data_IF_031456868707
#
_entry.id   IF_031456868707
#
_cell.length_a   1.000
_cell.length_b   1.000
_cell.length_c   1.000
_cell.angle_alpha   90.00
_cell.angle_beta   90.00
_cell.angle_gamma   90.00
#
_symmetry.space_group_name_H-M   'P 1'
#
loop_
_entity.id
_entity.type
_entity.pdbx_description
1 polymer ?
#
# COMPACT_ATOMS: atom_id res chain seq x y z
N UNK A 1 6.53 3.84 -3.80
CA UNK A 1 7.37 3.71 -2.94
C UNK A 1 7.36 3.52 -1.51
N UNK A 2 7.92 2.70 -0.62
CA UNK A 2 7.41 3.45 0.27
C UNK A 2 8.27 4.39 1.32
N UNK A 3 8.45 4.51 2.22
CA UNK A 3 8.90 5.76 3.08
C UNK A 3 10.60 6.17 2.34
N UNK A 4 11.04 7.57 2.15
CA UNK A 4 12.27 7.61 1.37
C UNK A 4 12.93 6.83 0.36
N UNK A 5 11.67 5.99 -0.67
CA UNK A 5 11.92 5.40 -1.71
C UNK A 5 11.68 6.14 -3.20
N UNK A 6 12.38 5.57 -4.31
CA UNK A 6 12.55 6.22 -5.47
C UNK A 6 11.93 5.06 -6.68
N UNK A 7 11.63 5.77 -7.72
CA UNK A 7 11.31 5.08 -8.47
C UNK A 7 12.25 4.25 -9.33
N UNK A 8 13.35 4.65 -9.58
CA UNK A 8 14.80 4.04 -9.77
C UNK A 8 15.09 3.08 -9.02
N UNK A 9 14.79 2.55 -8.45
CA UNK A 9 15.47 1.56 -7.38
C UNK A 9 14.03 0.47 -6.83
N UNK A 10 14.63 -0.63 -6.23
CA UNK A 10 13.41 -1.56 -5.69
C UNK A 10 12.73 -2.27 -6.79
N UNK A 11 11.21 -2.28 -6.75
CA UNK A 11 10.23 -2.37 -7.77
C UNK A 11 10.24 -1.59 -8.69
N UNK A 12 10.79 -0.35 -9.28
CA UNK A 12 10.75 -0.05 -10.32
C UNK A 12 11.28 -0.34 -11.49
N UNK A 13 12.68 -0.59 -11.17
CA UNK A 13 13.63 -1.59 -12.47
C UNK A 13 12.88 -3.41 -12.59
N UNK A 14 12.46 -3.73 -11.55
CA UNK A 14 11.86 -4.64 -11.80
C UNK A 14 10.78 -4.60 -12.56
N UNK A 15 9.91 -3.76 -12.51
CA UNK A 15 9.02 -3.68 -13.17
C UNK A 15 8.94 -2.84 -14.57
N UNK A 16 10.02 -2.10 -14.99
CA UNK A 16 10.11 -1.72 -16.29
C UNK A 16 10.86 -2.58 -17.19
N UNK A 17 11.82 -3.75 -16.54
CA UNK A 17 12.49 -4.92 -16.57
C UNK A 17 11.46 -5.75 -17.53
N UNK A 18 10.12 -5.91 -17.00
CA UNK A 18 8.94 -6.38 -17.45
C UNK A 18 8.18 -5.65 -18.65
N UNK A 19 8.87 -4.61 -19.24
CA UNK A 19 7.95 -4.32 -20.11
C UNK A 19 6.79 -3.11 -19.99
N UNK A 20 6.96 -2.92 -18.36
CA UNK A 20 5.57 -1.62 -18.17
C UNK A 20 6.63 -0.11 -18.11
N UNK A 21 5.80 0.69 -18.62
CA UNK A 21 6.06 1.82 -18.32
C UNK A 21 5.01 2.51 -16.80
N UNK A 22 6.49 3.17 -16.11
CA UNK A 22 6.06 4.04 -14.82
C UNK A 22 5.91 4.99 -14.27
N UNK A 23 5.04 5.39 -14.25
CA UNK A 23 4.42 6.74 -13.15
C UNK A 23 4.20 6.74 -12.15
N UNK A 24 5.12 7.64 -11.27
CA UNK A 24 4.41 7.53 -9.42
C UNK A 24 5.36 8.83 -8.98
N UNK A 25 4.85 8.45 -7.35
CA UNK A 25 5.74 9.68 -6.74
C UNK A 25 6.59 8.93 -5.71
N UNK A 26 7.72 9.92 -6.06
CA UNK A 26 8.91 9.11 -4.67
C UNK A 26 8.37 9.89 -3.77
N UNK A 27 9.12 8.96 -2.43
CA UNK A 27 8.05 9.57 -0.94
C UNK A 27 9.56 9.65 -0.32
N UNK A 28 10.25 11.21 -0.99
CA UNK A 28 11.26 12.06 -0.82
C UNK A 28 11.12 13.23 -0.98
N UNK A 29 12.52 14.12 -0.99
CA UNK A 29 12.53 15.84 -1.14
C UNK A 29 11.03 15.91 -0.87
N UNK A 30 10.98 17.28 -1.48
CA UNK A 30 9.58 18.19 -1.84
C UNK A 30 8.42 17.41 -0.86
N UNK A 31 8.36 16.48 -1.60
CA UNK A 31 6.94 15.35 -1.29
C UNK A 31 7.40 15.22 0.02
N UNK A 32 8.27 14.60 0.59
CA UNK A 32 8.14 14.55 2.29
C UNK A 32 8.04 15.48 2.98
N UNK A 33 8.28 16.91 2.26
CA UNK A 33 8.47 18.12 3.11
C UNK A 33 6.77 18.64 3.02
N UNK A 34 6.02 17.77 2.48
CA UNK A 34 4.09 18.00 2.61
C UNK A 34 4.01 17.69 3.72
N UNK A 35 3.01 18.22 4.38
CA UNK A 35 2.10 17.87 5.49
C UNK A 35 0.95 16.08 4.87
N UNK A 36 1.16 15.58 5.94
CA UNK A 36 0.68 14.56 5.97
C UNK A 36 -0.87 14.06 4.54
N UNK A 37 -1.71 15.26 5.03
CA UNK A 37 -2.52 15.81 4.29
C UNK A 37 -2.79 15.81 2.87
N UNK A 38 -1.35 17.29 2.62
CA UNK A 38 -0.74 17.23 1.51
C UNK A 38 -0.30 16.28 0.53
N UNK A 39 0.11 15.32 1.06
CA UNK A 39 0.92 14.22 0.53
C UNK A 39 -0.47 12.91 0.13
N UNK A 40 -1.46 12.92 0.85
CA UNK A 40 -2.65 12.19 0.56
C UNK A 40 -3.33 12.67 -0.97
N UNK A 41 -3.62 14.24 -0.23
CA UNK A 41 -4.62 14.92 -1.40
C UNK A 41 -3.72 14.80 -2.85
N UNK A 42 -2.70 15.01 -2.99
CA UNK A 42 -1.47 14.72 -4.31
C UNK A 42 -1.87 12.97 -4.83
N UNK A 43 -1.77 12.06 -3.98
CA UNK A 43 -1.77 11.11 -4.47
C UNK A 43 -3.12 10.96 -5.30
N UNK A 44 -3.64 11.55 -3.92
CA UNK A 44 -5.59 11.21 -4.90
C UNK A 44 -5.64 11.95 -6.32
N UNK A 45 -5.17 13.28 -6.29
CA UNK A 45 -5.01 13.88 -7.73
C UNK A 45 -4.25 12.97 -8.86
N UNK A 46 -3.17 12.40 -8.42
CA UNK A 46 -2.25 11.50 -9.31
C UNK A 46 -3.53 10.37 -10.04
N UNK A 47 -3.76 9.43 -9.17
CA UNK A 47 -4.83 8.95 -9.32
C UNK A 47 -5.97 9.44 -10.45
N UNK A 48 -6.58 10.31 -10.18
CA UNK A 48 -7.83 11.03 -10.61
C UNK A 48 -7.18 11.22 -11.95
N UNK A 49 -6.44 11.87 -11.98
CA UNK A 49 -5.42 12.22 -13.30
C UNK A 49 -5.00 11.38 -14.44
N UNK A 50 -4.14 10.64 -14.07
CA UNK A 50 -3.28 10.07 -14.54
C UNK A 50 -4.01 8.31 -14.65
N UNK A 51 -4.85 7.76 -13.69
CA UNK A 51 -4.93 6.20 -13.36
C UNK A 51 -6.24 6.21 -13.39
N UNK A 52 -7.17 7.00 -13.56
CA UNK A 52 -8.12 6.42 -13.19
C UNK A 52 -9.64 5.82 -14.43
N UNK A 53 -8.62 4.44 -14.81
CA UNK A 53 -9.51 3.85 -15.90
C UNK A 53 -9.34 2.41 -15.58
N UNK A 54 -9.89 1.45 -15.87
CA UNK A 54 -9.84 -0.10 -15.80
C UNK A 54 -8.43 -0.66 -16.09
N UNK A 55 -7.91 -0.45 -16.98
CA UNK A 55 -6.45 -0.90 -17.51
C UNK A 55 -5.34 -0.82 -16.17
N UNK A 56 -5.38 0.41 -15.31
CA UNK A 56 -4.98 0.59 -14.73
C UNK A 56 -4.24 -0.02 -13.52
N UNK A 57 -2.77 0.03 -13.41
CA UNK A 57 -2.37 -1.30 -12.55
C UNK A 57 -1.54 -0.24 -11.37
N UNK A 58 -1.86 -0.21 -10.02
CA UNK A 58 -1.07 0.58 -8.86
C UNK A 58 -0.62 -0.62 -8.61
N UNK A 59 0.73 -0.41 -7.90
CA UNK A 59 1.49 -0.96 -6.85
C UNK A 59 2.25 -0.33 -6.00
N UNK A 60 2.18 -0.05 -5.01
CA UNK A 60 1.69 0.32 -3.59
C UNK A 60 2.46 -0.59 -2.19
N UNK A 61 4.15 -0.11 -1.80
CA UNK A 61 4.32 -0.52 -0.68
C UNK A 61 4.89 0.20 0.77
N UNK A 62 4.97 -0.03 1.48
CA UNK A 62 4.65 0.12 2.92
C UNK A 62 4.06 1.70 3.13
N UNK A 63 5.20 2.38 3.32
CA UNK A 63 4.31 3.94 3.64
C UNK A 63 3.90 4.41 1.95
N UNK A 64 4.02 3.78 1.05
CA UNK A 64 3.39 4.65 -0.58
C UNK A 64 1.87 3.57 -0.19
N UNK A 65 1.90 2.33 0.16
CA UNK A 65 0.94 2.16 0.55
C UNK A 65 -0.28 2.67 1.51
N UNK A 66 0.53 3.24 2.36
CA UNK A 66 -0.47 3.88 3.39
C UNK A 66 -0.84 5.58 2.80
N UNK A 67 -0.44 5.61 1.88
CA UNK A 67 -1.05 6.96 1.27
C UNK A 67 -1.73 6.86 0.01
N UNK A 68 -1.95 5.62 -0.76
CA UNK A 68 -2.87 5.20 -1.57
C UNK A 68 -4.15 4.47 -0.86
N UNK A 69 -3.71 4.01 0.32
CA UNK A 69 -5.60 3.59 1.37
C UNK A 69 -5.96 4.75 2.04
N UNK A 70 -5.24 5.87 2.37
CA UNK A 70 -5.89 6.76 2.52
C UNK A 70 -6.29 7.80 1.61
N UNK A 71 -5.78 8.07 0.48
CA UNK A 71 -6.49 8.61 -0.46
C UNK A 71 -7.72 7.69 -1.52
N UNK A 72 -7.38 6.64 -1.29
CA UNK A 72 -8.71 5.66 -1.95
C UNK A 72 -9.84 6.25 -1.33
N UNK A 73 -9.71 6.33 0.71
CA UNK A 73 -10.80 6.04 1.38
C UNK A 73 -11.74 7.92 1.14
N UNK A 74 -11.16 8.75 0.35
CA UNK A 74 -11.69 9.74 0.18
C UNK A 74 -12.46 9.53 -1.52
N UNK A 75 -11.82 8.28 -2.08
CA UNK A 75 -11.94 8.83 -3.80
C UNK A 75 -13.50 7.55 -4.21
N UNK A 76 -14.25 7.57 -5.23
CA UNK A 76 -14.79 6.39 -4.86
C UNK A 76 -13.77 5.44 -5.59
N UNK A 77 -14.72 3.91 -5.37
CA UNK A 77 -13.91 2.96 -5.70
C UNK A 77 -13.21 3.31 -7.56
N UNK A 78 -11.64 3.05 -6.96
CA UNK A 78 -10.67 2.69 -7.61
C UNK A 78 -10.95 1.39 -9.00
N UNK A 79 -11.21 1.99 -10.64
CA UNK A 79 -11.69 0.83 -11.21
C UNK A 79 -10.83 0.08 -12.18
N UNK A 80 -9.13 0.27 -11.26
CA UNK A 80 -8.35 -0.73 -12.15
C UNK A 80 -7.81 -1.78 -10.83
N UNK A 81 -7.04 -1.97 -10.78
CA UNK A 81 -5.85 -3.34 -10.47
C UNK A 81 -5.23 -2.84 -8.63
N UNK A 82 -5.07 -3.02 -7.91
CA UNK A 82 -4.02 -2.59 -6.70
C UNK A 82 -3.31 -3.93 -6.13
N UNK A 83 -2.57 -3.20 -5.74
CA UNK A 83 -1.58 -4.75 -5.15
C UNK A 83 -0.75 -3.76 -4.45
N UNK A 84 -1.14 -4.42 -3.17
CA UNK A 84 -0.12 -3.70 -1.65
C UNK A 84 0.32 -4.61 -1.01
N UNK A 85 1.61 -4.32 -0.98
CA UNK A 85 2.68 -4.74 -0.40
C UNK A 85 3.07 -4.51 1.02
N UNK A 86 3.35 -5.15 1.95
CA UNK A 86 3.43 -4.39 3.29
C UNK A 86 2.52 -3.55 3.56
N UNK A 87 1.47 -3.17 3.20
CA UNK A 87 0.46 -1.80 3.46
C UNK A 87 0.59 -1.50 4.86
N UNK A 88 1.18 -0.41 5.53
CA UNK A 88 0.81 0.25 6.94
C UNK A 88 -0.91 0.49 6.54
N UNK A 89 -2.03 0.40 7.72
CA UNK A 89 -2.61 0.55 7.77
C UNK A 89 -3.37 1.03 9.29
N UNK A 90 -2.17 1.48 9.97
CA UNK A 90 -2.62 2.33 11.44
C UNK A 90 -1.41 1.95 12.66
N UNK A 91 -1.76 2.18 13.51
CA UNK A 91 -0.76 2.10 14.69
C UNK A 91 -0.45 0.51 15.26
N UNK A 92 0.70 0.88 16.31
CA UNK A 92 1.01 -0.83 16.47
C UNK A 92 2.02 -0.58 17.57
N UNK A 93 1.41 -1.08 18.45
CA UNK A 93 2.30 -1.38 20.10
C UNK A 93 1.90 -2.28 20.74
N UNK A 94 3.17 -2.90 21.15
CA UNK A 94 3.38 -4.24 21.73
C UNK A 94 4.37 -4.21 22.92
N UNK A 95 3.49 -4.05 24.25
CA UNK A 95 3.99 -3.64 25.24
C UNK A 95 5.17 -4.86 25.84
N UNK A 96 4.82 -6.29 25.30
CA UNK A 96 5.82 -7.15 25.59
C UNK A 96 6.97 -7.25 24.90
N UNK A 97 7.42 -6.16 23.74
CA UNK A 97 8.33 -6.41 23.20
C UNK A 97 9.04 -4.89 23.20
N UNK A 98 7.80 -4.25 23.27
CA UNK A 98 8.33 -2.44 23.89
C UNK A 98 8.27 -1.64 22.31
N UNK A 99 8.25 -2.66 21.24
CA UNK A 99 8.05 -1.90 19.84
C UNK A 99 6.37 -1.23 20.02
N UNK A 100 7.09 0.02 19.22
CA UNK A 100 5.69 1.30 18.98
C UNK A 100 5.88 1.47 17.38
N UNK A 101 4.48 2.10 16.84
CA UNK A 101 5.10 2.65 15.74
C UNK A 101 3.31 3.84 15.34
N UNK A 102 3.47 4.31 15.02
CA UNK A 102 2.13 5.30 15.07
C UNK A 102 2.25 6.43 13.76
N UNK A 103 1.70 5.84 12.67
CA UNK A 103 1.60 6.66 11.56
C UNK A 103 0.69 8.22 11.77
N UNK A 104 0.81 9.08 11.16
CA UNK A 104 -0.25 10.13 11.13
C UNK A 104 -1.67 9.35 10.79
N UNK A 105 -2.64 10.46 11.84
CA UNK A 105 -4.11 9.97 11.93
C UNK A 105 -3.74 8.01 11.55
N UNK A 106 -3.36 7.50 12.78
CA UNK A 106 -3.32 5.66 13.27
C UNK A 106 -4.69 5.12 12.76
N UNK A 107 -5.78 5.63 13.52
CA UNK A 107 -7.13 4.98 13.34
C UNK A 107 -7.96 5.32 12.50
N UNK A 108 -7.50 6.36 11.29
CA UNK A 108 -8.56 7.03 10.70
C UNK A 108 -9.23 5.44 9.57
N UNK A 109 -8.22 4.37 8.73
CA UNK A 109 -8.20 3.29 8.42
C UNK A 109 -8.84 2.67 8.72
N UNK A 110 -9.01 2.31 10.38
CA UNK A 110 -9.82 1.03 10.98
C UNK A 110 -10.97 1.74 11.11
N UNK A 111 -11.05 2.77 11.21
CA UNK A 111 -12.76 3.24 11.23
C UNK A 111 -13.69 3.68 10.11
N UNK A 112 -12.96 3.64 8.90
CA UNK A 112 -13.07 3.51 7.64
C UNK A 112 -13.62 2.27 7.18
N UNK A 113 -12.55 0.97 7.56
CA UNK A 113 -13.16 -0.14 7.42
C UNK A 113 -14.06 -0.61 8.29
N UNK A 114 -14.15 -0.39 9.56
CA UNK A 114 -15.61 -1.12 10.75
C UNK A 114 -17.09 -0.32 10.21
N UNK A 115 -16.84 0.97 9.54
CA UNK A 115 -17.67 1.71 9.56
C UNK A 115 -18.37 1.52 8.10
N UNK A 116 -17.39 0.72 7.19
CA UNK A 116 -17.67 0.28 5.89
C UNK A 116 -17.70 1.72 4.78
N UNK A 117 -17.08 3.00 5.36
CA UNK A 117 -17.22 4.10 4.51
C UNK A 117 -15.80 4.00 3.71
N UNK A 118 -15.00 3.05 3.62
CA UNK A 118 -14.18 2.05 2.66
C UNK A 118 -14.30 2.15 1.11
N UNK A 119 -14.57 2.96 0.46
CA UNK A 119 -14.47 2.96 -0.93
C UNK A 119 -12.93 1.78 -1.44
N UNK A 120 -13.65 0.21 -1.37
CA UNK A 120 -12.82 -0.29 -1.99
C UNK A 120 -12.70 -0.85 -3.82
N UNK A 121 -11.36 -0.40 -4.33
CA UNK A 121 -11.35 -0.91 -5.48
C UNK A 121 -11.49 -2.13 -6.16
N UNK A 122 -11.59 -1.96 -6.99
CA UNK A 122 -12.68 -2.79 -8.22
C UNK A 122 -11.75 -4.32 -8.07
N UNK A 123 -10.46 -4.14 -7.77
CA UNK A 123 -10.16 -5.88 -8.19
C UNK A 123 -8.16 -5.14 -6.93
N UNK A 124 -8.45 -5.66 -5.07
CA UNK A 124 -7.15 -5.79 -4.64
C UNK A 124 -7.34 -6.60 -4.13
N UNK A 125 -5.60 -6.41 -3.79
CA UNK A 125 -5.20 -8.22 -3.01
C UNK A 125 -3.81 -7.37 -2.13
N UNK A 126 -3.43 -7.48 -1.00
CA UNK A 126 -2.54 -7.50 -0.44
C UNK A 126 -1.67 -8.80 -0.02
N UNK A 127 -0.04 -8.68 0.22
CA UNK A 127 0.82 -9.38 0.86
C UNK A 127 1.37 -8.68 2.02
N UNK A 128 1.96 -9.05 2.78
CA UNK A 128 2.33 -8.99 3.88
C UNK A 128 3.28 -10.35 4.97
N UNK A 129 4.02 -10.16 5.25
CA UNK A 129 4.87 -10.58 5.98
C UNK A 129 4.87 -11.05 7.16
N UNK A 130 4.81 -12.30 8.07
CA UNK A 130 4.36 -12.98 8.95
C UNK A 130 4.74 -12.19 10.45
N UNK A 131 6.48 -11.59 10.24
CA UNK A 131 7.10 -11.09 10.97
C UNK A 131 7.23 -9.54 11.17
N UNK A 132 6.07 -8.51 10.09
CA UNK A 132 6.14 -7.68 9.91
C UNK A 132 5.49 -6.38 11.11
N UNK A 133 6.33 -6.12 11.38
CA UNK A 133 5.95 -5.07 13.18
C UNK A 133 4.88 -4.49 12.91
N UNK A 134 5.68 -3.27 11.36
CA UNK A 134 4.97 -2.01 10.93
C UNK A 134 4.18 -2.22 10.33
N UNK A 135 3.60 -3.43 9.14
CA UNK A 135 2.53 -3.37 8.70
C UNK A 135 1.46 -4.26 9.70
N UNK A 136 1.82 -5.02 10.54
CA UNK A 136 1.54 -5.73 11.63
C UNK A 136 0.12 -6.89 11.04
N UNK A 137 0.45 -8.33 10.65
CA UNK A 137 -0.32 -8.75 9.62
C UNK A 137 -1.58 -8.77 10.90
N UNK A 138 -1.95 -9.32 11.72
CA UNK A 138 -3.40 -8.80 12.76
C UNK A 138 -3.83 -7.64 12.30
N UNK A 139 -3.44 -6.12 12.25
CA UNK A 139 -4.01 -5.17 12.02
C UNK A 139 -4.17 -4.80 10.31
N UNK A 140 -3.49 -5.43 9.66
CA UNK A 140 -3.95 -5.70 8.33
C UNK A 140 -5.29 -6.59 7.80
N UNK A 141 -5.18 -7.72 8.46
CA UNK A 141 -6.19 -8.78 8.62
C UNK A 141 -8.03 -8.17 9.28
N UNK A 142 -7.42 -7.02 10.20
CA UNK A 142 -8.57 -6.70 10.63
C UNK A 142 -8.92 -5.25 9.88
N UNK A 143 -8.47 -4.41 8.92
CA UNK A 143 -8.48 -3.76 8.44
C UNK A 143 -9.03 -4.48 6.65
N UNK A 144 -8.52 -5.80 6.23
CA UNK A 144 -9.19 -5.61 5.18
C UNK A 144 -10.50 -7.18 5.11
N UNK A 145 -10.90 -7.47 6.38
CA UNK A 145 -11.38 -8.41 6.16
C UNK A 145 -13.26 -7.88 5.91
N UNK A 146 -13.84 -6.71 7.09
CA UNK A 146 -14.91 -6.03 6.39
C UNK A 146 -14.97 -5.67 5.27
N UNK A 147 -13.87 -5.49 4.57
CA UNK A 147 -14.03 -4.90 3.25
C UNK A 147 -13.79 -6.12 1.56
N UNK A 148 -13.57 -7.82 2.43
CA UNK A 148 -13.35 -8.75 1.73
C UNK A 148 -11.85 -8.81 0.50
N UNK A 149 -10.84 -7.63 1.14
CA UNK A 149 -9.78 -7.76 0.33
C UNK A 149 -8.89 -8.95 0.88
N UNK A 150 -8.81 -9.90 0.03
CA UNK A 150 -7.34 -10.78 -0.04
C UNK A 150 -6.63 -10.69 0.87
N UNK A 151 -6.03 -11.25 1.84
CA UNK A 151 -4.37 -10.82 2.44
C UNK A 151 -3.83 -12.30 2.43
N UNK A 152 -2.50 -12.39 1.73
CA UNK A 152 -1.41 -13.57 2.11
C UNK A 152 -0.21 -13.05 3.00
N UNK A 153 -0.66 -13.59 3.85
CA UNK A 153 0.54 -13.77 5.00
C UNK A 153 1.89 -14.23 4.72
N UNK A 154 2.99 -14.28 4.53
CA UNK A 154 3.96 -14.87 4.01
C UNK A 154 5.34 -15.37 5.36
N UNK A 155 5.42 -16.43 5.58
CA UNK A 155 6.04 -17.04 6.65
C UNK A 155 7.34 -16.63 6.75
N UNK A 156 7.71 -16.40 7.83
CA UNK A 156 9.33 -16.26 7.79
C UNK A 156 9.85 -14.69 7.30
N UNK A 157 8.99 -13.63 6.35
CA UNK A 157 9.36 -12.49 6.04
C UNK A 157 9.03 -11.54 6.88
N UNK A 158 9.37 -10.48 6.97
CA UNK A 158 9.36 -9.04 8.03
C UNK A 158 8.56 -8.27 6.99
N UNK A 159 8.61 -6.82 7.18
CA UNK A 159 8.22 -5.51 6.71
C UNK A 159 8.78 -5.55 5.06
N UNK A 160 9.75 -6.27 4.52
CA UNK A 160 10.75 -6.18 3.40
C UNK A 160 10.17 -7.69 2.72
N UNK A 161 9.41 -7.76 2.54
CA UNK A 161 9.41 -9.09 1.90
C UNK A 161 10.68 -9.66 0.84
N UNK A 162 10.66 -10.57 0.61
CA UNK A 162 11.86 -10.94 0.04
C UNK A 162 11.84 -10.27 -1.64
N UNK A 163 12.82 -10.92 -2.54
CA UNK A 163 12.88 -10.60 -3.65
C UNK A 163 12.36 -11.58 -4.80
N UNK A 164 12.47 -12.74 -4.04
CA UNK A 164 11.75 -14.01 -5.02
C UNK A 164 10.42 -14.30 -4.88
N UNK A 165 9.81 -13.49 -3.52
CA UNK A 165 8.07 -13.88 -3.35
C UNK A 165 7.65 -12.64 -3.50
N UNK A 166 8.58 -11.50 -3.91
CA UNK A 166 7.63 -10.30 -5.26
C UNK A 166 7.64 -10.65 -5.87
N UNK A 167 8.58 -11.21 -6.99
CA UNK A 167 8.81 -11.40 -8.10
C UNK A 167 7.68 -12.60 -8.27
N UNK A 168 7.51 -13.92 -7.40
CA UNK A 168 6.64 -14.61 -7.96
C UNK A 168 5.36 -13.70 -7.64
N UNK A 169 4.81 -12.93 -6.79
CA UNK A 169 3.35 -12.60 -6.87
C UNK A 169 3.17 -11.27 -7.85
N UNK A 170 3.97 -10.62 -8.47
CA UNK A 170 4.03 -9.96 -9.56
C UNK A 170 3.76 -10.91 -10.76
N UNK A 171 4.59 -12.52 -11.46
CA UNK A 171 4.51 -13.09 -12.27
C UNK A 171 3.04 -13.51 -12.12
N UNK A 172 2.58 -13.60 -11.03
CA UNK A 172 0.61 -14.18 -10.88
C UNK A 172 -0.06 -12.73 -11.10
N UNK A 173 0.27 -11.23 -10.78
CA UNK A 173 -0.44 -10.51 -10.99
C UNK A 173 -0.64 -9.75 -12.17
N UNK A 174 0.69 -9.23 -12.50
CA UNK A 174 0.68 -8.47 -13.51
C UNK A 174 -0.05 -9.18 -14.72
N UNK A 175 -0.61 -8.30 -15.55
CA UNK A 175 -1.36 -9.20 -16.77
C UNK A 175 -0.50 -9.62 -18.27
N UNK A 176 -0.53 -10.59 -18.41
CA UNK A 176 -0.22 -11.48 -19.57
C UNK A 176 0.53 -11.00 -20.96
#
# INVERSE_FOLDING_TARGET
PGQGGRMDSGLGPVLSGRGFDLAGRETRGEFNDLSFSDQVATVAEDLETYFWHEGALVLANSFGAYLFVHAQSRLRSFPGRVLLLSPIVGGFADDATGRYFSPPQPDHLKRASTERRFNIPRQCEIHVGEEDWQSHPPSVSAFAEPLNIPVVVWSNQGHNLEHQTVSGVLDGWLPR
#
